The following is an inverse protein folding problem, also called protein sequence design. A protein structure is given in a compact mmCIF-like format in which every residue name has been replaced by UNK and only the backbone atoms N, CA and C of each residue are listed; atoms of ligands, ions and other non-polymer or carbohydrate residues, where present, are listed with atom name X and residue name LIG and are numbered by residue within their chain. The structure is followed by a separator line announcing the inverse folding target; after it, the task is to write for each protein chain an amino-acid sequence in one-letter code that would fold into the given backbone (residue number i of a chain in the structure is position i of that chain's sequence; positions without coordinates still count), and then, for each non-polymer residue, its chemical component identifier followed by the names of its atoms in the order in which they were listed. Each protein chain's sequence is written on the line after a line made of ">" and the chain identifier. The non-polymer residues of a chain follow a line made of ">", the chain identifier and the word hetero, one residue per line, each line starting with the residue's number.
data_IF_320935491601
#
_entry.id   IF_320935491601
#
_cell.length_a   1.000
_cell.length_b   1.000
_cell.length_c   1.000
_cell.angle_alpha   90.00
_cell.angle_beta   90.00
_cell.angle_gamma   90.00
#
_symmetry.space_group_name_H-M   'P 1'
#
loop_
_entity.id
_entity.type
_entity.pdbx_description
1 polymer ?
#
# COMPACT_ATOMS: atom_id res chain seq x y z
N UNK A 1 -19.48 -15.50 -9.02
CA UNK A 1 -18.70 -14.79 -9.59
C UNK A 1 -19.17 -14.57 -10.83
N UNK A 2 -18.44 -13.50 -11.46
CA UNK A 2 -18.88 -12.42 -12.38
C UNK A 2 -18.25 -13.50 -13.42
N UNK A 3 -19.03 -13.12 -14.76
CA UNK A 3 -18.39 -13.70 -16.16
C UNK A 3 -16.59 -12.77 -16.73
N UNK A 4 -16.29 -11.83 -15.91
CA UNK A 4 -15.01 -11.38 -16.04
C UNK A 4 -14.10 -11.91 -16.23
N UNK A 5 -12.79 -12.19 -17.06
CA UNK A 5 -11.59 -12.78 -16.81
C UNK A 5 -10.50 -12.30 -16.98
N UNK A 6 -9.95 -11.92 -16.00
CA UNK A 6 -9.03 -11.24 -15.40
C UNK A 6 -7.64 -11.81 -15.26
N UNK A 7 -5.77 -12.21 -15.92
CA UNK A 7 -5.10 -12.06 -15.79
C UNK A 7 -4.44 -11.14 -15.33
N UNK A 8 -3.78 -11.33 -13.74
CA UNK A 8 -2.77 -11.05 -13.56
C UNK A 8 -1.22 -11.42 -14.15
N UNK A 9 -0.47 -10.58 -15.15
CA UNK A 9 0.68 -10.49 -15.29
C UNK A 9 1.79 -9.65 -13.89
N UNK A 10 2.27 -10.84 -12.87
CA UNK A 10 2.75 -10.01 -11.68
C UNK A 10 4.09 -11.57 -11.33
N UNK A 11 4.77 -10.89 -10.23
CA UNK A 11 5.44 -11.69 -9.74
C UNK A 11 4.73 -12.73 -8.45
N UNK A 12 4.94 -13.97 -8.71
CA UNK A 12 4.46 -14.18 -7.11
C UNK A 12 4.59 -13.98 -6.12
N UNK A 13 4.02 -13.36 -5.43
CA UNK A 13 3.68 -12.51 -4.24
C UNK A 13 4.11 -13.36 -2.78
N UNK A 14 3.61 -14.44 -2.96
CA UNK A 14 3.80 -15.27 -1.95
C UNK A 14 4.98 -15.70 -1.12
N UNK A 15 4.97 -14.97 0.31
CA UNK A 15 6.60 -15.00 0.89
C UNK A 15 7.18 -14.29 0.67
N UNK A 16 6.55 -13.22 0.03
CA UNK A 16 7.01 -12.16 0.30
C UNK A 16 6.33 -11.49 1.71
N UNK A 17 7.66 -10.26 2.10
CA UNK A 17 7.54 -9.23 3.32
C UNK A 17 6.94 -7.93 2.91
N UNK A 18 6.10 -6.94 2.91
CA UNK A 18 5.70 -5.46 3.07
C UNK A 18 4.72 -5.98 1.81
N UNK A 19 4.81 -4.71 1.00
CA UNK A 19 4.25 -4.09 -0.45
C UNK A 19 3.87 -5.14 -1.28
N UNK A 20 4.92 -6.10 -1.82
CA UNK A 20 4.23 -7.38 -2.57
C UNK A 20 3.34 -8.10 -2.30
N UNK A 21 3.73 -8.47 -0.72
CA UNK A 21 2.27 -9.57 -0.14
C UNK A 21 1.32 -8.97 0.23
N UNK A 22 1.55 -7.36 0.11
CA UNK A 22 -0.15 -6.91 0.11
C UNK A 22 -0.65 -6.78 -0.82
N UNK A 23 -0.11 -6.66 -2.33
CA UNK A 23 -0.84 -6.62 -3.38
C UNK A 23 -1.14 -7.74 -3.79
N UNK A 24 -0.44 -9.34 -3.63
CA UNK A 24 -0.71 -10.69 -3.82
C UNK A 24 -1.73 -10.57 -2.81
N UNK A 25 -1.87 -9.74 -1.84
CA UNK A 25 -3.10 -10.50 -1.09
C UNK A 25 -4.64 -9.94 -1.83
N UNK A 26 -4.44 -8.66 -1.74
CA UNK A 26 -5.33 -8.19 -3.29
C UNK A 26 -5.86 -8.50 -4.23
N UNK A 27 -4.60 -9.06 -4.74
CA UNK A 27 -4.48 -10.02 -6.35
C UNK A 27 -5.77 -11.45 -5.87
N UNK A 28 -5.60 -12.13 -5.02
CA UNK A 28 -6.02 -13.30 -3.91
C UNK A 28 -7.36 -13.10 -4.24
N UNK A 29 -7.59 -11.84 -3.58
CA UNK A 29 -8.74 -11.40 -3.04
C UNK A 29 -9.59 -11.62 -4.20
N UNK A 30 -9.11 -10.45 -5.44
CA UNK A 30 -10.25 -10.67 -6.83
C UNK A 30 -10.38 -11.42 -7.49
N UNK A 31 -9.43 -12.86 -7.54
CA UNK A 31 -9.28 -14.07 -8.14
C UNK A 31 -10.52 -15.08 -7.28
N UNK A 32 -10.86 -14.59 -6.15
CA UNK A 32 -12.28 -15.46 -5.55
C UNK A 32 -13.52 -14.68 -5.70
N UNK A 33 -13.49 -13.79 -6.76
CA UNK A 33 -14.87 -12.57 -7.25
C UNK A 33 -14.96 -13.03 -8.66
N UNK A 34 -13.69 -12.97 -9.53
CA UNK A 34 -13.92 -13.53 -10.83
C UNK A 34 -13.23 -14.67 -11.54
N UNK A 35 -13.67 -15.00 -12.80
CA UNK A 35 -12.59 -15.77 -13.20
C UNK A 35 -10.94 -14.98 -12.91
N UNK A 36 -9.77 -15.38 -12.92
CA UNK A 36 -8.73 -15.05 -12.44
C UNK A 36 -7.51 -16.10 -12.78
N UNK A 37 -6.63 -15.74 -13.31
CA UNK A 37 -5.25 -16.12 -13.32
C UNK A 37 -4.45 -15.63 -13.31
N UNK A 38 -2.92 -16.28 -12.76
CA UNK A 38 -1.57 -15.66 -12.79
C UNK A 38 -0.78 -15.87 -13.85
N UNK A 39 0.67 -15.30 -14.39
CA UNK A 39 1.28 -15.32 -14.99
C UNK A 39 2.82 -14.57 -14.78
N UNK A 40 4.02 -15.14 -14.43
CA UNK A 40 5.19 -14.02 -14.37
C UNK A 40 5.79 -14.88 -13.81
N UNK A 41 7.14 -14.51 -13.22
CA UNK A 41 8.17 -14.61 -12.18
C UNK A 41 7.52 -15.26 -10.83
N UNK A 42 8.46 -16.87 -10.75
CA UNK A 42 7.72 -17.61 -9.66
C UNK A 42 6.64 -18.54 -10.31
N UNK A 43 5.75 -18.13 -10.95
CA UNK A 43 4.50 -18.94 -11.38
C UNK A 43 4.84 -20.25 -11.78
N UNK A 44 4.27 -21.06 -11.88
CA UNK A 44 4.20 -22.49 -12.51
C UNK A 44 4.36 -22.39 -14.15
N UNK A 45 3.67 -21.97 -14.50
CA UNK A 45 4.14 -21.60 -15.85
C UNK A 45 4.48 -20.47 -16.22
N UNK A 46 5.79 -19.83 -15.88
CA UNK A 46 6.45 -18.89 -16.34
C UNK A 46 7.38 -19.44 -17.08
N UNK A 47 7.60 -18.53 -18.33
CA UNK A 47 8.62 -18.52 -19.46
C UNK A 47 9.20 -17.16 -19.88
N UNK A 48 10.42 -17.49 -19.76
CA UNK A 48 11.37 -16.54 -19.67
C UNK A 48 11.24 -16.19 -21.24
N UNK A 49 11.28 -14.62 -21.70
CA UNK A 49 11.52 -14.44 -23.03
C UNK A 49 10.17 -14.68 -24.02
N UNK A 50 8.79 -15.11 -23.14
CA UNK A 50 7.84 -15.10 -23.59
C UNK A 50 6.72 -13.71 -23.77
N UNK A 51 6.53 -13.35 -24.69
CA UNK A 51 5.57 -11.95 -25.16
C UNK A 51 4.74 -11.76 -24.36
N UNK A 52 3.67 -10.75 -23.80
CA UNK A 52 2.40 -10.12 -23.15
C UNK A 52 1.72 -11.01 -24.08
N UNK A 53 1.44 -11.64 -25.29
CA UNK A 53 0.44 -11.71 -26.41
C UNK A 53 0.89 -13.69 -26.36
N UNK A 54 2.01 -13.94 -26.52
CA UNK A 54 1.81 -15.13 -26.03
C UNK A 54 1.82 -15.87 -24.78
N UNK A 55 1.76 -15.10 -24.24
CA UNK A 55 1.42 -15.32 -22.23
C UNK A 55 -0.27 -15.62 -22.19
N UNK A 56 -0.75 -14.36 -23.01
CA UNK A 56 -2.23 -14.45 -23.21
C UNK A 56 -2.81 -15.57 -23.36
N UNK A 57 -2.34 -15.78 -24.65
CA UNK A 57 -2.52 -16.81 -25.66
C UNK A 57 -2.97 -18.16 -25.23
N UNK A 58 -1.76 -18.36 -23.96
CA UNK A 58 -1.43 -19.60 -23.80
C UNK A 58 -2.05 -19.99 -22.19
N UNK A 59 -2.43 -18.97 -21.53
CA UNK A 59 -2.89 -18.62 -20.05
C UNK A 59 -4.31 -18.38 -19.84
N UNK A 60 -4.92 -17.73 -20.29
CA UNK A 60 -6.01 -17.23 -20.42
C UNK A 60 -6.48 -16.61 -22.10
N UNK A 61 -6.65 -17.22 -22.95
CA UNK A 61 -6.74 -16.71 -24.41
C UNK A 61 -8.04 -16.17 -24.30
N UNK A 62 -8.67 -16.42 -23.69
CA UNK A 62 -10.15 -15.49 -23.13
C UNK A 62 -10.16 -14.03 -21.97
N UNK A 63 -9.24 -13.92 -21.86
CA UNK A 63 -9.19 -12.58 -21.28
C UNK A 63 -9.55 -11.50 -21.48
N UNK A 64 -10.60 -10.44 -20.91
CA UNK A 64 -10.77 -9.72 -20.96
C UNK A 64 -10.13 -8.65 -20.54
N UNK A 65 -9.42 -8.62 -19.21
CA UNK A 65 -8.18 -7.95 -18.97
C UNK A 65 -6.77 -8.15 -18.23
N UNK A 66 -6.24 -7.92 -18.76
CA UNK A 66 -4.63 -8.44 -18.49
C UNK A 66 -3.63 -7.30 -17.57
N UNK A 67 -3.54 -7.42 -16.67
CA UNK A 67 -3.18 -6.35 -15.17
C UNK A 67 -2.01 -6.61 -15.47
N UNK A 68 -0.72 -5.37 -15.74
CA UNK A 68 0.34 -5.37 -15.66
C UNK A 68 0.59 -5.27 -14.32
N UNK A 69 0.86 -5.80 -13.73
CA UNK A 69 0.84 -5.62 -11.63
C UNK A 69 1.86 -5.22 -11.17
N UNK A 70 3.09 -5.71 -12.18
CA UNK A 70 4.69 -5.70 -12.01
C UNK A 70 5.30 -4.11 -12.11
N UNK A 71 6.57 -3.98 -11.16
CA UNK A 71 7.00 -2.50 -11.23
C UNK A 71 7.86 -2.81 -13.07
N UNK A 72 8.14 -3.72 -13.16
CA UNK A 72 8.47 -3.65 -15.14
C UNK A 72 7.13 -3.31 -15.53
N UNK A 73 7.41 -2.55 -16.80
CA UNK A 73 6.34 -1.91 -17.67
C UNK A 73 6.69 -2.96 -18.99
N UNK A 74 5.85 -3.78 -19.12
CA UNK A 74 6.25 -4.32 -20.50
C UNK A 74 5.70 -3.82 -21.68
N UNK A 75 6.56 -3.19 -22.40
CA UNK A 75 6.78 -2.72 -23.30
C UNK A 75 6.82 -3.63 -24.78
N UNK A 76 6.48 -4.56 -25.02
CA UNK A 76 5.73 -5.51 -25.75
C UNK A 76 4.49 -5.71 -26.21
N UNK A 77 3.79 -4.77 -25.84
CA UNK A 77 2.66 -4.84 -25.39
C UNK A 77 2.03 -4.62 -27.32
N UNK A 78 1.10 -5.95 -27.61
CA UNK A 78 0.25 -5.52 -28.70
C UNK A 78 -0.48 -4.41 -28.64
N UNK A 79 -0.87 -4.09 -30.14
CA UNK A 79 -1.84 -3.33 -30.76
C UNK A 79 -2.81 -4.13 -30.91
N UNK A 80 -4.20 -3.59 -31.08
CA UNK A 80 -5.44 -4.10 -31.41
C UNK A 80 -5.99 -5.63 -30.90
N UNK A 81 -5.16 -5.68 -29.87
CA UNK A 81 -5.53 -6.96 -29.26
C UNK A 81 -7.36 -7.16 -28.89
N UNK A 82 -7.87 -7.68 -28.53
CA UNK A 82 -9.27 -7.76 -28.29
C UNK A 82 -9.30 -7.86 -26.62
N UNK A 83 -8.17 -7.95 -25.50
CA UNK A 83 -8.21 -7.53 -24.23
C UNK A 83 -7.81 -6.16 -23.96
N UNK A 84 -8.50 -6.07 -23.03
CA UNK A 84 -7.93 -4.48 -22.48
C UNK A 84 -6.53 -4.63 -21.54
N UNK A 85 -5.77 -3.62 -21.47
CA UNK A 85 -4.66 -3.89 -20.04
C UNK A 85 -4.18 -3.07 -19.46
N UNK A 86 -4.19 -2.76 -18.46
CA UNK A 86 -4.29 -2.10 -16.97
C UNK A 86 -2.77 -1.92 -16.37
N UNK A 87 -2.93 -1.29 -15.47
CA UNK A 87 -1.95 -0.99 -14.91
C UNK A 87 -1.92 -0.47 -13.55
N UNK A 88 -0.89 -1.18 -12.33
CA UNK A 88 -1.19 -0.76 -11.05
C UNK A 88 -0.09 0.73 -11.20
N UNK A 89 -0.15 1.73 -10.49
CA UNK A 89 0.75 2.83 -10.37
C UNK A 89 0.87 2.96 -8.64
N UNK A 90 2.00 3.04 -7.94
CA UNK A 90 1.85 3.14 -6.48
C UNK A 90 2.60 4.95 -6.70
N UNK A 91 3.79 4.71 -6.46
CA UNK A 91 4.08 6.21 -6.01
C UNK A 91 4.95 6.98 -7.61
N UNK A 92 4.23 8.23 -7.64
CA UNK A 92 4.16 8.88 -9.09
C UNK A 92 5.05 10.06 -8.69
N UNK A 93 5.88 10.47 -7.83
CA UNK A 93 7.03 11.37 -7.64
C UNK A 93 8.42 11.18 -8.60
N UNK A 94 8.63 9.94 -8.92
CA UNK A 94 9.50 9.31 -9.18
C UNK A 94 9.67 7.26 -9.71
N UNK A 95 10.45 6.90 -11.08
CA UNK A 95 10.40 5.58 -11.05
C UNK A 95 12.00 5.40 -11.23
N UNK A 96 12.64 5.36 -9.99
CA UNK A 96 14.28 4.89 -10.23
C UNK A 96 15.11 3.61 -11.18
N UNK A 97 13.86 2.73 -11.27
CA UNK A 97 14.32 1.69 -12.42
C UNK A 97 14.33 2.32 -13.90
N UNK A 98 13.48 2.99 -14.19
CA UNK A 98 13.94 3.85 -15.28
C UNK A 98 14.52 5.38 -15.57
N UNK A 99 15.19 5.65 -14.08
CA UNK A 99 16.22 6.88 -14.25
C UNK A 99 15.12 7.87 -14.39
N UNK A 100 13.76 7.78 -13.91
CA UNK A 100 12.83 8.68 -14.37
C UNK A 100 12.74 9.58 -12.60
N UNK A 101 13.12 10.82 -12.79
CA UNK A 101 13.01 11.46 -11.66
C UNK A 101 11.49 12.38 -11.17
N UNK A 102 10.46 12.16 -12.32
CA UNK A 102 9.60 13.73 -12.38
C UNK A 102 8.24 13.07 -12.67
N UNK A 103 7.49 13.18 -11.67
CA UNK A 103 5.97 12.67 -12.38
C UNK A 103 5.59 13.05 -13.89
N UNK A 104 5.35 14.07 -14.41
CA UNK A 104 5.92 14.51 -16.21
C UNK A 104 6.56 13.20 -16.88
N UNK A 105 7.78 13.14 -16.57
CA UNK A 105 8.58 11.84 -17.14
C UNK A 105 8.08 10.38 -16.90
N UNK A 106 7.46 10.10 -15.91
CA UNK A 106 6.64 8.56 -15.56
C UNK A 106 5.43 8.66 -16.65
N UNK A 107 4.21 10.09 -16.73
CA UNK A 107 3.13 10.30 -17.43
C UNK A 107 3.88 9.78 -18.60
N UNK A 108 4.28 10.30 -19.48
CA UNK A 108 5.12 10.44 -20.83
C UNK A 108 5.34 8.78 -21.10
N UNK A 109 6.25 8.14 -20.28
CA UNK A 109 6.35 6.49 -20.11
C UNK A 109 5.17 5.93 -20.79
N UNK A 110 4.21 5.80 -19.39
CA UNK A 110 3.00 5.24 -19.41
C UNK A 110 2.26 5.17 -20.59
N UNK A 111 2.01 6.66 -21.31
CA UNK A 111 1.36 6.90 -22.06
C UNK A 111 1.86 6.19 -23.32
N UNK A 112 3.33 6.56 -23.46
CA UNK A 112 3.90 5.50 -24.70
C UNK A 112 3.63 3.76 -24.38
N UNK A 113 3.32 3.45 -23.34
CA UNK A 113 3.54 1.95 -23.22
C UNK A 113 1.43 1.24 -23.33
N UNK A 114 0.61 2.91 -23.92
CA UNK A 114 -0.35 2.17 -24.41
C UNK A 114 -1.41 1.36 -23.49
N UNK A 115 -1.48 1.69 -22.01
CA UNK A 115 -2.75 1.15 -21.60
C UNK A 115 -3.60 2.01 -21.43
N UNK A 116 -5.10 0.98 -21.60
CA UNK A 116 -6.71 0.65 -21.39
C UNK A 116 -6.86 2.21 -20.12
N UNK A 117 -6.02 1.62 -19.13
CA UNK A 117 -6.08 1.77 -17.45
C UNK A 117 -5.30 1.77 -17.08
N UNK A 118 -5.31 2.85 -15.80
CA UNK A 118 -4.00 3.27 -14.94
C UNK A 118 -4.87 2.87 -13.29
N UNK A 119 -4.91 2.47 -12.50
CA UNK A 119 -5.10 1.96 -11.42
C UNK A 119 -4.31 2.42 -10.01
N UNK A 120 -4.35 3.93 -9.73
CA UNK A 120 -3.52 4.60 -8.74
C UNK A 120 -3.81 4.42 -7.76
N UNK A 121 -2.66 3.75 -6.40
CA UNK A 121 -2.76 3.81 -5.08
C UNK A 121 -3.04 5.41 -4.13
N UNK A 122 -2.28 6.29 -5.11
CA UNK A 122 -2.26 7.86 -4.23
C UNK A 122 -2.57 8.46 -5.47
N UNK A 123 -4.34 9.51 -5.04
CA UNK A 123 -5.04 10.17 -6.03
C UNK A 123 -4.86 11.88 -5.61
N UNK A 124 -4.05 12.02 -4.78
CA UNK A 124 -3.17 13.75 -4.36
C UNK A 124 -1.73 13.43 -3.89
N UNK A 125 -0.84 14.00 -4.29
CA UNK A 125 0.37 14.51 -3.25
C UNK A 125 0.52 15.94 -2.72
N UNK A 126 1.04 16.24 -1.68
CA UNK A 126 1.32 17.44 -1.28
C UNK A 126 3.08 17.72 -1.68
N UNK A 127 3.25 18.77 -2.28
CA UNK A 127 4.29 19.50 -2.45
C UNK A 127 4.42 20.35 -3.65
N UNK A 128 5.10 21.62 -3.69
CA UNK A 128 4.68 22.27 -4.65
C UNK A 128 5.11 21.97 -6.13
N UNK A 129 6.06 21.28 -6.15
CA UNK A 129 6.67 21.04 -7.38
C UNK A 129 5.84 20.46 -8.04
N UNK A 130 4.89 19.47 -8.20
CA UNK A 130 3.88 18.81 -8.50
C UNK A 130 2.89 19.09 -8.01
N UNK A 131 1.71 19.45 -9.20
CA UNK A 131 0.58 19.41 -9.41
C UNK A 131 -0.35 18.21 -8.98
N UNK A 132 -0.79 17.09 -8.51
CA UNK A 132 -1.04 15.92 -8.39
C UNK A 132 -2.11 15.57 -9.86
N UNK A 133 -3.12 16.81 -9.86
CA UNK A 133 -4.00 17.04 -10.71
C UNK A 133 -3.25 16.47 -11.89
N UNK A 134 -2.25 17.15 -12.25
CA UNK A 134 -1.60 17.17 -13.23
C UNK A 134 -1.48 15.85 -13.75
N UNK A 135 -0.67 15.15 -12.88
CA UNK A 135 -0.09 13.78 -13.20
C UNK A 135 -1.55 12.97 -14.07
N UNK A 136 -3.15 12.97 -13.29
CA UNK A 136 -4.16 12.91 -13.86
C UNK A 136 -4.61 13.03 -15.72
N UNK A 137 -4.06 14.42 -15.45
CA UNK A 137 -4.30 15.00 -16.74
C UNK A 137 -3.34 14.63 -17.89
N UNK A 138 -1.83 14.57 -17.15
CA UNK A 138 -1.13 13.99 -18.29
C UNK A 138 -1.31 12.60 -18.97
N UNK A 139 -2.56 11.69 -18.25
CA UNK A 139 -2.36 10.30 -18.75
C UNK A 139 -3.59 10.58 -20.02
N UNK A 140 -3.35 9.47 -20.80
CA UNK A 140 -4.25 9.61 -22.29
C UNK A 140 -4.87 8.30 -21.91
N UNK A 141 -5.11 8.18 -21.37
CA UNK A 141 -5.75 6.81 -20.46
C UNK A 141 -6.81 6.48 -19.60
N UNK A 142 -7.69 5.71 -19.76
CA UNK A 142 -8.64 5.36 -18.44
C UNK A 142 -8.41 5.85 -17.08
N UNK A 143 -8.78 6.46 -15.74
CA UNK A 143 -7.96 6.81 -14.55
C UNK A 143 -8.21 6.21 -13.68
N UNK A 144 -8.50 5.25 -12.48
CA UNK A 144 -8.90 5.34 -11.40
C UNK A 144 -8.38 5.24 -9.89
N UNK A 145 -8.78 5.59 -9.11
CA UNK A 145 -8.09 5.69 -7.84
C UNK A 145 -8.43 4.26 -6.66
N UNK A 146 -7.10 3.22 -6.58
CA UNK A 146 -7.22 2.29 -5.65
C UNK A 146 -6.65 2.11 -4.94
N UNK A 147 -6.81 2.30 -4.03
CA UNK A 147 -6.25 2.84 -2.33
C UNK A 147 -6.21 1.52 -2.38
N UNK A 148 -5.00 1.49 -0.92
CA UNK A 148 -4.27 0.90 -0.13
C UNK A 148 -5.51 -0.05 0.18
N UNK A 149 -5.40 -1.57 0.67
CA UNK A 149 -6.28 -2.20 1.41
C UNK A 149 -5.34 -3.13 2.44
N UNK A 150 -6.02 -4.10 3.36
CA UNK A 150 -5.28 -4.63 3.94
C UNK A 150 -6.04 -6.38 4.19
N UNK A 151 -5.49 -7.59 4.44
CA UNK A 151 -5.72 -8.66 5.06
C UNK A 151 -6.00 -8.36 6.62
N UNK A 152 -7.76 -8.57 6.86
CA UNK A 152 -7.96 -8.60 8.17
C UNK A 152 -7.80 -9.53 8.87
N UNK A 153 -7.39 -10.86 8.17
CA UNK A 153 -6.77 -12.14 8.95
C UNK A 153 -5.44 -12.01 9.59
N UNK A 154 -4.58 -11.04 8.96
CA UNK A 154 -3.51 -10.65 9.19
C UNK A 154 -3.22 -9.75 10.31
N UNK A 155 -4.20 -8.97 10.22
CA UNK A 155 -3.93 -8.23 11.11
C UNK A 155 -4.92 -7.80 12.54
N UNK A 156 -5.26 -9.04 12.72
CA UNK A 156 -6.36 -9.11 14.18
C UNK A 156 -5.98 -8.44 15.57
N UNK A 157 -6.14 -7.67 16.05
CA UNK A 157 -5.91 -7.30 17.57
C UNK A 157 -5.70 -8.55 18.56
N UNK A 158 -4.63 -8.07 19.20
CA UNK A 158 -3.89 -9.31 20.45
C UNK A 158 -4.42 -8.30 21.39
N UNK A 159 -3.71 -9.02 22.92
CA UNK A 159 -3.61 -8.27 24.00
C UNK A 159 -2.75 -7.42 24.35
N UNK A 160 -2.94 -6.47 24.42
CA UNK A 160 -1.74 -4.83 24.59
C UNK A 160 -1.30 -5.05 25.29
N UNK A 161 0.15 -5.10 25.12
CA UNK A 161 0.93 -5.23 25.91
C UNK A 161 2.59 -4.70 25.60
N UNK A 162 2.45 -3.87 24.41
CA UNK A 162 3.58 -3.00 23.72
C UNK A 162 2.33 -2.05 24.09
N UNK A 163 2.59 -0.32 24.92
CA UNK A 163 2.50 0.78 24.58
C UNK A 163 2.39 1.88 23.65
N UNK A 164 3.76 2.00 22.82
CA UNK A 164 3.98 2.58 21.50
C UNK A 164 4.97 1.55 20.54
N UNK A 165 4.83 1.79 19.53
CA UNK A 165 5.76 1.20 18.73
C UNK A 165 5.97 2.35 17.42
N UNK A 166 6.86 2.43 16.85
CA UNK A 166 7.67 3.26 15.51
C UNK A 166 8.18 1.72 14.97
N UNK A 167 8.13 1.31 13.83
CA UNK A 167 8.20 0.85 13.06
C UNK A 167 8.10 0.98 11.36
N UNK A 168 9.66 1.82 11.27
CA UNK A 168 9.70 2.13 9.62
C UNK A 168 10.85 2.93 8.96
N UNK A 169 11.24 3.44 7.87
CA UNK A 169 12.22 4.05 7.52
C UNK A 169 12.01 5.23 8.15
N UNK A 170 13.10 6.03 8.07
CA UNK A 170 13.73 7.35 8.40
C UNK A 170 14.26 7.95 7.38
N UNK A 171 14.88 9.15 7.28
CA UNK A 171 15.70 9.56 5.98
C UNK A 171 14.85 11.13 5.91
N UNK A 172 15.25 12.11 4.56
CA UNK A 172 15.33 13.48 4.12
C UNK A 172 13.72 13.00 3.63
N UNK A 173 13.39 12.31 3.27
CA UNK A 173 11.65 12.08 2.84
C UNK A 173 10.72 12.12 4.01
N UNK A 174 11.18 11.98 5.26
CA UNK A 174 10.27 11.55 6.53
C UNK A 174 10.95 12.17 8.10
N UNK A 175 10.66 13.77 7.75
CA UNK A 175 10.93 14.52 8.91
C UNK A 175 10.55 14.03 10.21
N UNK A 176 9.10 13.86 9.91
CA UNK A 176 8.43 13.67 11.55
C UNK A 176 9.01 12.45 12.42
N UNK A 177 9.14 11.20 11.10
CA UNK A 177 9.97 9.79 11.36
C UNK A 177 11.14 10.03 12.20
N UNK A 178 11.79 11.10 11.93
CA UNK A 178 13.39 11.49 11.93
C UNK A 178 13.17 12.24 13.21
N UNK A 179 11.90 12.31 13.69
CA UNK A 179 12.04 13.35 15.45
C UNK A 179 11.74 12.18 16.46
N UNK A 180 10.61 11.19 15.22
CA UNK A 180 10.19 10.38 16.37
C UNK A 180 11.16 9.43 16.70
N UNK A 181 12.09 8.81 15.57
CA UNK A 181 13.34 7.91 15.69
C UNK A 181 14.42 8.70 17.11
N UNK A 182 14.84 9.77 17.09
CA UNK A 182 15.12 10.21 17.95
C UNK A 182 14.54 10.64 18.96
N UNK A 183 13.29 11.00 19.55
CA UNK A 183 12.58 11.67 20.97
C UNK A 183 11.97 9.82 21.20
N UNK A 184 11.27 9.28 20.84
CA UNK A 184 10.80 8.24 21.13
C UNK A 184 10.72 7.84 22.77
N UNK A 185 12.04 7.33 23.04
CA UNK A 185 12.10 6.84 24.03
C UNK A 185 11.91 7.68 25.29
N UNK A 186 12.31 8.73 25.17
CA UNK A 186 12.24 9.91 25.97
C UNK A 186 11.17 10.51 26.17
N UNK A 187 10.17 10.52 25.54
CA UNK A 187 8.57 11.08 25.07
C UNK A 187 8.04 9.80 26.42
N UNK A 188 8.27 8.79 25.82
CA UNK A 188 7.42 7.29 26.12
C UNK A 188 8.20 6.80 27.18
N UNK A 189 8.93 7.55 28.40
CA UNK A 189 9.77 6.90 29.52
C UNK A 189 8.64 6.34 30.19
N UNK A 190 9.43 4.98 31.15
CA UNK A 190 8.57 4.19 31.68
C UNK A 190 7.47 3.59 31.16
N UNK A 191 7.29 3.56 29.75
CA UNK A 191 6.38 3.05 28.80
C UNK A 191 7.35 1.36 27.97
N UNK A 192 6.46 0.32 27.63
CA UNK A 192 7.16 -0.42 26.61
C UNK A 192 6.81 0.05 25.14
N UNK A 193 7.94 0.15 24.66
CA UNK A 193 8.24 0.59 23.30
C UNK A 193 9.51 -0.03 22.65
N UNK A 194 8.25 -0.10 21.10
CA UNK A 194 9.34 -1.06 20.06
C UNK A 194 9.28 0.43 19.30
N UNK A 195 10.92 0.26 19.14
CA UNK A 195 11.22 1.10 17.69
C UNK A 195 12.56 0.45 16.81
N UNK A 196 11.78 0.03 15.73
CA UNK A 196 12.60 -0.46 14.76
C UNK A 196 12.85 -0.09 13.65
N UNK A 197 13.68 0.17 12.82
CA UNK A 197 13.99 0.31 11.38
C UNK A 197 13.50 -0.27 10.53
N UNK A 198 12.56 -0.27 9.46
CA UNK A 198 12.22 -0.55 8.29
C UNK A 198 13.95 -1.64 7.74
N UNK A 199 14.13 -2.87 7.06
CA UNK A 199 15.65 -2.96 6.19
C UNK A 199 15.61 -2.12 4.85
N UNK A 200 16.80 -1.38 5.09
CA UNK A 200 17.15 -0.47 3.70
C UNK A 200 18.04 -1.47 2.47
N UNK A 201 17.86 -0.87 1.18
CA UNK A 201 18.46 -0.99 0.36
C UNK A 201 18.47 -2.54 -0.48
N UNK A 202 19.95 -3.20 -0.71
CA UNK A 202 19.49 -4.31 -1.67
C UNK A 202 19.49 -5.01 -0.20
N UNK A 203 19.29 -5.11 1.28
CA UNK A 203 19.27 -5.86 1.98
C UNK A 203 17.55 -5.89 1.82
N UNK A 204 16.63 -5.32 1.37
CA UNK A 204 15.18 -5.94 0.85
C UNK A 204 15.14 -6.73 -0.11
N UNK A 205 16.24 -7.75 -0.41
CA UNK A 205 15.80 -9.18 -0.85
C UNK A 205 14.28 -9.55 -0.38
N UNK A 206 13.40 -9.52 -1.51
CA UNK A 206 12.19 -10.24 -0.95
C UNK A 206 12.02 -11.58 -0.56
N UNK A 207 12.84 -12.46 -0.58
CA UNK A 207 12.75 -14.02 0.02
C UNK A 207 13.93 -14.11 0.64
N UNK A 208 14.71 -13.11 1.03
CA UNK A 208 15.78 -13.57 2.25
C UNK A 208 15.09 -13.98 3.78
N UNK A 209 15.36 -14.97 3.86
CA UNK A 209 14.61 -15.50 5.01
C UNK A 209 15.06 -14.79 6.43
N UNK A 210 16.58 -14.26 6.18
CA UNK A 210 17.49 -13.93 6.99
C UNK A 210 16.82 -12.26 8.01
N UNK A 211 16.21 -11.76 6.45
CA UNK A 211 15.23 -10.57 7.31
C UNK A 211 14.08 -10.95 8.24
N UNK A 212 13.83 -12.33 8.34
CA UNK A 212 12.23 -12.33 9.03
C UNK A 212 13.30 -12.94 10.64
N UNK A 213 13.98 -12.88 10.66
CA UNK A 213 15.45 -13.24 12.06
C UNK A 213 15.38 -11.99 12.69
N UNK A 214 16.07 -10.98 11.80
CA UNK A 214 16.72 -9.88 12.28
C UNK A 214 15.94 -8.70 12.31
N UNK A 215 14.72 -8.62 11.44
CA UNK A 215 13.92 -7.12 11.60
C UNK A 215 12.47 -7.37 11.62
N UNK A 216 11.79 -6.46 12.13
CA UNK A 216 10.02 -6.59 12.21
C UNK A 216 9.41 -6.44 10.87
N UNK A 217 9.54 -7.64 10.24
CA UNK A 217 8.75 -7.67 9.14
C UNK A 217 8.02 -9.18 8.85
N UNK A 218 6.83 -9.17 7.70
CA UNK A 218 6.01 -10.23 7.89
C UNK A 218 5.32 -10.60 9.52
N UNK A 219 5.49 -11.60 9.42
CA UNK A 219 4.61 -11.99 11.08
C UNK A 219 5.10 -11.18 12.18
N UNK A 220 6.54 -10.79 12.35
CA UNK A 220 6.80 -10.18 13.51
C UNK A 220 6.32 -8.61 13.23
N UNK A 221 6.10 -8.71 12.32
CA UNK A 221 5.79 -7.09 11.94
C UNK A 221 4.05 -6.75 12.65
N UNK A 222 3.72 -7.81 11.89
CA UNK A 222 1.72 -8.19 12.09
C UNK A 222 1.92 -8.17 13.60
N UNK A 223 2.38 -9.24 14.16
CA UNK A 223 2.32 -9.42 16.34
C UNK A 223 2.93 -8.59 16.51
N UNK A 224 3.93 -7.37 16.09
CA UNK A 224 4.40 -5.99 16.73
C UNK A 224 3.09 -5.51 16.99
N UNK A 225 2.41 -4.98 15.99
CA UNK A 225 1.27 -4.06 15.49
C UNK A 225 0.18 -4.68 16.45
N UNK A 226 -0.06 -6.15 16.60
CA UNK A 226 -1.32 -6.42 16.78
C UNK A 226 -1.04 -6.10 18.37
N UNK A 227 -0.29 -6.28 19.21
CA UNK A 227 -0.18 -6.62 20.61
C UNK A 227 0.39 -4.80 20.90
N UNK A 228 0.75 -3.48 19.88
CA UNK A 228 1.00 -2.05 20.34
C UNK A 228 -0.25 -1.66 20.59
N UNK A 229 -0.46 -1.13 21.55
CA UNK A 229 -1.76 0.19 21.51
C UNK A 229 -1.60 1.24 20.97
N UNK A 230 -0.60 2.20 21.00
CA UNK A 230 -0.21 3.29 19.93
C UNK A 230 1.04 2.93 18.92
N UNK A 231 0.64 3.28 17.72
CA UNK A 231 1.19 3.17 16.57
C UNK A 231 1.46 4.48 16.05
N UNK A 232 2.83 5.10 16.64
CA UNK A 232 3.22 6.34 16.09
C UNK A 232 3.86 6.11 14.67
N UNK A 233 4.19 7.05 13.54
CA UNK A 233 4.40 6.77 12.36
C UNK A 233 4.02 8.06 11.08
N UNK A 234 4.74 8.27 10.63
CA UNK A 234 4.60 9.56 9.36
C UNK A 234 4.56 9.52 8.19
N UNK A 235 3.31 9.86 7.49
CA UNK A 235 3.63 9.64 5.72
C UNK A 235 5.03 10.80 5.35
N UNK A 236 4.88 10.59 3.87
CA UNK A 236 6.56 11.40 3.49
C UNK A 236 6.01 12.74 3.20
N UNK A 237 7.00 13.79 2.74
CA UNK A 237 7.04 14.81 2.58
C UNK A 237 5.98 15.08 1.35
N UNK A 238 5.41 13.93 0.51
CA UNK A 238 4.42 13.74 -0.11
C UNK A 238 2.57 13.51 0.15
N UNK A 239 3.24 13.36 1.85
CA UNK A 239 1.33 13.07 2.42
C UNK A 239 0.86 11.87 1.56
N UNK A 240 1.08 10.62 1.45
CA UNK A 240 0.98 9.43 0.89
C UNK A 240 -0.36 9.05 2.27
N UNK A 241 -1.60 8.12 1.72
CA UNK A 241 -2.30 7.09 2.24
C UNK A 241 -1.22 6.19 2.17
N UNK A 242 -0.15 6.12 3.24
CA UNK A 242 0.06 4.62 3.28
C UNK A 242 -0.24 3.10 3.60
N UNK A 243 -0.21 2.31 3.31
CA UNK A 243 -0.67 0.97 4.07
C UNK A 243 -0.79 0.84 5.10
N UNK A 244 0.46 1.18 5.76
CA UNK A 244 0.36 1.45 7.16
C UNK A 244 -0.75 2.03 8.08
N UNK A 245 -1.32 3.17 7.58
CA UNK A 245 -2.67 3.48 8.61
C UNK A 245 -4.24 2.24 8.25
N UNK A 246 -4.03 1.37 7.19
CA UNK A 246 -5.05 0.40 7.29
C UNK A 246 -4.21 -0.80 7.87
N UNK A 247 -3.49 -1.41 7.96
CA UNK A 247 -2.47 -2.48 8.54
C UNK A 247 -2.44 -2.07 10.24
N UNK A 248 -2.37 -0.80 10.27
CA UNK A 248 -2.59 -0.35 12.13
C UNK A 248 -3.46 -0.16 12.40
N UNK A 249 -4.48 0.52 11.59
CA UNK A 249 -6.13 0.29 12.32
C UNK A 249 -7.01 -0.97 12.37
N UNK A 250 -6.08 -2.10 11.20
CA UNK A 250 -6.87 -3.16 11.25
C UNK A 250 -6.14 -4.12 12.63
N UNK A 251 -5.16 -3.83 13.08
CA UNK A 251 -4.58 -4.62 14.35
C UNK A 251 -4.72 -3.76 15.47
N UNK A 252 -6.01 -2.65 15.46
CA UNK A 252 -6.39 -2.15 16.62
C UNK A 252 -5.57 -1.17 17.58
N UNK A 253 -4.86 -0.43 16.48
CA UNK A 253 -3.39 0.47 17.57
C UNK A 253 -4.10 1.78 17.11
N UNK A 254 -4.06 2.78 17.98
CA UNK A 254 -4.35 4.12 17.98
C UNK A 254 -3.24 4.58 17.16
N UNK A 255 -3.63 5.20 16.02
CA UNK A 255 -2.69 5.80 15.02
C UNK A 255 -2.14 7.70 15.10
N UNK A 256 -1.33 7.49 15.76
CA UNK A 256 -0.52 9.13 15.36
C UNK A 256 0.25 9.26 14.72
N UNK A 257 -0.32 10.11 13.39
CA UNK A 257 0.84 10.41 12.53
C UNK A 257 -0.07 12.02 11.81
N UNK A 258 0.91 12.07 11.18
CA UNK A 258 0.39 13.48 10.59
C UNK A 258 -0.46 13.04 8.86
N UNK A 259 -1.48 13.94 8.96
CA UNK A 259 -2.50 14.27 7.91
C UNK A 259 -1.99 13.55 6.67
N UNK A 260 -2.64 12.53 6.07
CA UNK A 260 -2.09 12.32 4.69
C UNK A 260 -3.34 12.64 3.65
N UNK A 261 -2.96 12.75 2.21
CA UNK A 261 -3.66 13.80 1.51
C UNK A 261 -4.61 12.67 1.34
N UNK A 262 -5.81 13.05 1.10
CA UNK A 262 -7.17 12.28 0.86
C UNK A 262 -7.77 11.67 1.93
N UNK A 263 -7.37 11.50 3.32
CA UNK A 263 -7.36 11.25 4.48
C UNK A 263 -8.74 11.44 4.68
N UNK A 264 -10.09 11.98 4.55
CA UNK A 264 -11.55 11.87 4.60
C UNK A 264 -11.73 11.14 3.45
N UNK A 265 -12.02 11.25 2.18
CA UNK A 265 -12.36 10.20 1.43
C UNK A 265 -11.77 8.97 1.97
N UNK A 266 -10.63 8.45 2.76
CA UNK A 266 -10.50 7.30 3.76
C UNK A 266 -11.03 7.15 4.48
N UNK A 267 -11.45 7.75 5.30
CA UNK A 267 -12.59 7.87 6.81
C UNK A 267 -11.44 8.17 7.67
N UNK A 268 -10.00 8.71 7.34
CA UNK A 268 -9.11 9.05 8.35
C UNK A 268 -9.20 10.86 8.57
N UNK A 269 -10.34 10.89 9.98
CA UNK A 269 -10.48 12.19 10.28
C UNK A 269 -9.63 12.42 12.01
N UNK A 270 -9.02 13.53 12.11
CA UNK A 270 -8.50 13.30 13.11
C UNK A 270 -9.58 13.36 14.58
N UNK A 271 -8.70 13.23 15.39
CA UNK A 271 -9.68 12.74 16.79
C UNK A 271 -10.88 11.61 16.73
N UNK A 272 -11.33 11.34 15.45
CA UNK A 272 -12.38 10.43 15.28
C UNK A 272 -11.75 8.91 14.78
N UNK A 273 -11.21 8.20 14.22
CA UNK A 273 -10.75 7.92 13.49
C UNK A 273 -8.77 7.12 13.33
N UNK A 274 -8.30 8.51 14.14
CA UNK A 274 -6.97 8.55 13.89
C UNK A 274 -6.70 10.04 14.85
N UNK A 275 -4.98 10.19 15.16
CA UNK A 275 -4.88 11.29 15.76
C UNK A 275 -3.85 12.58 14.87
N UNK A 276 -4.08 13.39 14.36
CA UNK A 276 -3.35 14.25 13.86
C UNK A 276 -1.83 14.62 14.60
N UNK A 277 -0.47 14.60 14.06
CA UNK A 277 0.46 15.36 14.85
C UNK A 277 1.82 15.62 14.00
N UNK A 278 2.54 16.76 14.09
CA UNK A 278 3.62 17.08 13.43
C UNK A 278 4.73 16.91 14.45
N UNK A 279 5.95 17.59 13.49
CA UNK A 279 7.29 17.22 14.46
C UNK A 279 6.88 18.30 15.74
N UNK A 280 6.06 18.94 15.90
CA UNK A 280 6.31 19.78 17.06
C UNK A 280 4.93 19.56 18.08
N UNK A 281 4.26 18.28 17.68
CA UNK A 281 3.28 18.19 18.89
C UNK A 281 3.25 16.93 19.29
N UNK A 282 3.89 15.65 18.39
CA UNK A 282 3.61 14.10 18.40
C UNK A 282 3.90 13.97 20.18
N UNK A 283 5.29 14.57 20.15
CA UNK A 283 5.35 14.05 22.21
C UNK A 283 4.24 14.85 22.90
N UNK A 284 3.87 15.63 22.87
CA UNK A 284 2.62 15.82 23.97
C UNK A 284 1.95 14.92 23.18
N UNK A 285 0.81 14.79 22.02
CA UNK A 285 -0.03 14.06 21.76
C UNK A 285 0.62 12.43 22.53
N UNK A 286 1.75 11.88 21.99
CA UNK A 286 1.85 10.59 22.47
C UNK A 286 1.78 10.36 24.18
N UNK A 287 1.95 11.36 25.13
CA UNK A 287 2.41 11.79 26.28
C UNK A 287 0.54 11.46 26.96
N UNK A 288 -0.16 12.37 26.41
CA UNK A 288 -1.55 12.50 26.70
C UNK A 288 -2.25 10.86 26.34
N UNK A 289 -2.27 10.64 25.51
CA UNK A 289 -2.48 9.09 25.06
C UNK A 289 -2.07 8.00 25.99
N UNK A 290 -0.86 8.06 26.40
CA UNK A 290 -0.53 7.32 27.35
C UNK A 290 -0.53 7.19 28.53
N UNK A 291 -1.08 8.88 29.11
CA UNK A 291 -1.86 8.80 30.29
C UNK A 291 -3.56 8.47 30.14
N UNK A 292 -3.85 8.76 28.98
CA UNK A 292 -5.49 8.53 29.16
C UNK A 292 -5.44 7.50 27.80
N UNK A 293 -5.60 6.32 28.06
CA UNK A 293 -6.14 5.24 27.39
C UNK A 293 -6.99 4.54 26.88
N UNK A 294 -8.25 5.00 27.64
CA UNK A 294 -9.55 4.98 27.23
C UNK A 294 -9.94 5.83 26.00
N UNK A 295 -9.28 7.04 26.74
CA UNK A 295 -9.79 8.14 24.71
C UNK A 295 -9.08 7.42 23.71
N UNK A 296 -7.71 6.79 23.83
CA UNK A 296 -6.44 6.75 22.69
C UNK A 296 -7.38 5.05 22.32
N UNK A 297 -8.31 4.01 23.08
CA UNK A 297 -9.13 3.16 22.68
C UNK A 297 -10.26 3.48 21.90
N UNK A 298 -11.05 4.23 22.30
CA UNK A 298 -12.41 4.79 21.43
C UNK A 298 -11.69 5.23 20.26
N UNK A 299 -11.13 6.02 20.03
CA UNK A 299 -10.63 6.49 18.76
C UNK A 299 -9.88 5.51 17.77
N UNK A 300 -9.04 4.44 18.15
CA UNK A 300 -8.85 3.02 17.36
C UNK A 300 -9.99 2.03 17.44
N UNK A 301 -10.87 1.99 18.13
CA UNK A 301 -11.73 0.79 17.66
C UNK A 301 -12.67 1.77 16.63
N UNK A 302 -12.75 2.77 16.64
CA UNK A 302 -13.70 3.46 15.58
C UNK A 302 -12.79 3.66 13.89
N UNK A 303 -11.40 3.67 14.27
CA UNK A 303 -10.69 3.42 13.15
C UNK A 303 -10.76 1.87 12.15
N UNK A 304 -10.67 1.04 13.89
CA UNK A 304 -10.80 -0.55 13.34
C UNK A 304 -11.96 -0.52 12.56
N UNK A 305 -13.14 -0.15 13.26
CA UNK A 305 -14.17 -0.05 12.16
C UNK A 305 -14.15 0.56 11.10
N UNK A 306 -13.64 1.49 10.38
CA UNK A 306 -13.73 2.25 9.74
C UNK A 306 -12.65 1.43 8.92
N UNK A 307 -11.98 1.17 9.11
CA UNK A 307 -10.92 -0.32 8.17
C UNK A 307 -11.60 -1.70 7.69
N UNK A 308 -12.21 -2.28 8.76
CA UNK A 308 -13.25 -3.43 8.82
C UNK A 308 -14.26 -3.01 7.34
N UNK A 309 -15.11 -1.93 7.21
CA UNK A 309 -16.06 -1.99 6.81
C UNK A 309 -15.49 -1.37 5.19
N UNK A 310 -14.28 -1.00 4.91
CA UNK A 310 -14.24 -0.11 3.74
C UNK A 310 -12.68 -0.39 3.63
N UNK A 311 -11.52 -1.05 3.94
CA UNK A 311 -10.69 -1.45 3.38
C UNK A 311 -9.83 -2.51 3.62
N UNK A 312 -10.51 -3.56 3.16
CA UNK A 312 -10.30 -5.00 3.11
C UNK A 312 -10.04 -5.32 1.68
N UNK A 313 -9.32 -6.09 1.92
CA UNK A 313 -9.35 -6.67 0.07
C UNK A 313 -10.23 -6.89 -0.51
N UNK A 314 -11.01 -7.86 0.01
CA UNK A 314 -12.58 -8.00 -0.40
C UNK A 314 -13.25 -7.16 -0.93
N UNK A 315 -13.23 -6.14 -0.13
CA UNK A 315 -14.25 -4.74 -0.79
C UNK A 315 -12.98 -3.98 -1.77
N UNK A 316 -11.84 -3.92 -1.69
CA UNK A 316 -10.95 -3.41 -2.62
C UNK A 316 -11.16 -3.89 -4.10
N UNK A 317 -12.00 -5.47 -3.90
CA UNK A 317 -11.77 -6.33 -5.13
C UNK A 317 -12.83 -6.29 -5.72
N UNK A 318 -13.71 -5.74 -4.88
CA UNK A 318 -15.51 -5.80 -5.34
C UNK A 318 -15.16 -4.32 -6.36
N UNK A 319 -14.84 -3.31 -5.59
CA UNK A 319 -14.28 -1.64 -6.57
C UNK A 319 -13.53 -2.03 -7.50
N UNK A 320 -12.48 -2.75 -7.34
CA UNK A 320 -11.86 -2.93 -8.77
C UNK A 320 -12.50 -3.63 -10.00
N UNK A 321 -13.33 -5.06 -9.40
CA UNK A 321 -14.36 -5.36 -10.60
C UNK A 321 -14.92 -4.71 -11.41
N UNK A 322 -15.51 -3.63 -10.41
CA UNK A 322 -16.73 -3.23 -10.71
C UNK A 322 -16.23 -1.81 -11.79
N UNK A 323 -14.59 -1.11 -11.23
CA UNK A 323 -14.07 -0.04 -12.70
C UNK A 323 -13.84 -1.16 -13.52
N UNK A 324 -13.28 -2.32 -14.00
CA UNK A 324 -12.77 -3.08 -14.77
C UNK A 324 -14.39 -3.66 -15.92
N UNK A 325 -15.47 -3.22 -14.77
CA UNK A 325 -17.16 -3.44 -16.26
C UNK A 325 -17.01 -2.27 -16.80
N UNK A 326 -16.62 -1.33 -16.43
CA UNK A 326 -16.70 0.26 -16.54
C UNK A 326 -18.16 0.73 -16.01
N UNK A 327 -17.89 0.32 -14.44
CA UNK A 327 -18.99 0.75 -13.81
C UNK A 327 -18.37 2.03 -12.36
N UNK A 328 -18.98 3.15 -12.27
CA UNK A 328 -18.45 4.18 -11.84
C UNK A 328 -18.88 3.83 -10.59
#
# INVERSE_FOLDING_TARGET
>A
MTDLNVLFMTHRGEGYVGAPSTQHGFEVAVAEQCNCKFAGIGWKDHREGETMLETVNRVMPDADWVMDADNNLHTDKPKGQRFKIGHFVSDIHAKHHYKISSPVGYAQLLNKTHYDAIFMRYKKLQGTQYRPESFWEWLDCEKHWLPWSVEINDYKPKVKNVDVSFIGSTGKCYPIRNSIWSGIYHAARGYRVIREMAPKGKTYDRTNESLKHTHLVGDRYRDALAKSRIFLFGCSIYRYPLQKFFEASASGCLMLCNQPTTARELGLIDGKTFVEVEEGSWERELQYYLENPDAGKAIASRGLKNTLLNHRHEKRAEEFINMLKGGI
#
